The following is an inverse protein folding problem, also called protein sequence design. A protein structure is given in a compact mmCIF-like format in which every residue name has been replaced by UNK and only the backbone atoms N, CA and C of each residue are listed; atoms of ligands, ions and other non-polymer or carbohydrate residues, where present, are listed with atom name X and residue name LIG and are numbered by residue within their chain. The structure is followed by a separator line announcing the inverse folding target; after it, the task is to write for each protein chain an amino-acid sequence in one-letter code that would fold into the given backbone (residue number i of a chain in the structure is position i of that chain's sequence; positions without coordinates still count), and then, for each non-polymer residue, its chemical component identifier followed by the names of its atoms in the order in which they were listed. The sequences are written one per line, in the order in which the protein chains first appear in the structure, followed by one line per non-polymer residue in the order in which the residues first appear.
data_IF_656589928934
#
_entry.id   IF_656589928934
#
_cell.length_a   1.000
_cell.length_b   1.000
_cell.length_c   1.000
_cell.angle_alpha   90.00
_cell.angle_beta   90.00
_cell.angle_gamma   90.00
#
_symmetry.space_group_name_H-M   'P 1'
#
loop_
_entity.id
_entity.type
_entity.pdbx_description
1 polymer ?
#
# COMPACT_ATOMS: atom_id res chain seq x y z
N UNK A 1 -20.00 -4.40 -10.12
CA UNK A 1 -21.40 -4.34 -10.08
C UNK A 1 -22.10 -5.01 -10.93
N UNK A 2 -21.44 -5.58 -11.95
CA UNK A 2 -22.22 -6.68 -13.30
C UNK A 2 -22.14 -8.07 -12.30
N UNK A 3 -21.46 -8.32 -12.13
CA UNK A 3 -21.25 -10.09 -11.43
C UNK A 3 -21.74 -10.28 -10.46
N UNK A 4 -22.02 -9.24 -9.30
CA UNK A 4 -22.69 -9.11 -8.21
C UNK A 4 -24.28 -9.48 -8.54
N UNK A 5 -24.61 -8.78 -9.52
CA UNK A 5 -26.21 -8.24 -10.24
C UNK A 5 -26.96 -10.07 -10.48
N UNK A 6 -25.49 -10.63 -11.46
CA UNK A 6 -26.25 -11.89 -12.10
C UNK A 6 -25.40 -12.88 -11.43
N UNK A 7 -25.21 -12.81 -10.19
CA UNK A 7 -24.68 -14.00 -9.71
C UNK A 7 -23.82 -15.40 -10.54
N UNK A 8 -22.88 -14.63 -11.06
CA UNK A 8 -22.69 -15.62 -11.89
C UNK A 8 -21.01 -15.99 -11.62
N UNK A 9 -20.41 -17.11 -12.26
CA UNK A 9 -18.84 -17.65 -11.51
C UNK A 9 -17.84 -16.96 -12.43
N UNK A 10 -17.02 -16.49 -12.18
CA UNK A 10 -15.28 -16.17 -13.06
C UNK A 10 -14.54 -16.29 -12.44
N UNK A 11 -13.50 -16.43 -13.64
CA UNK A 11 -12.13 -16.94 -13.13
C UNK A 11 -11.05 -15.62 -12.76
N UNK A 12 -10.08 -15.77 -12.30
CA UNK A 12 -8.83 -15.09 -12.10
C UNK A 12 -8.54 -13.87 -12.98
N UNK A 13 -8.69 -14.76 -14.53
CA UNK A 13 -8.12 -13.81 -15.54
C UNK A 13 -9.41 -12.16 -15.32
N UNK A 14 -10.52 -12.77 -15.47
CA UNK A 14 -12.09 -11.93 -15.23
C UNK A 14 -11.64 -10.73 -14.11
N UNK A 15 -11.30 -11.57 -13.22
CA UNK A 15 -11.22 -10.68 -11.79
C UNK A 15 -9.71 -9.94 -11.97
N UNK A 16 -8.65 -10.15 -12.33
CA UNK A 16 -7.68 -9.09 -12.84
C UNK A 16 -8.17 -8.16 -14.17
N UNK A 17 -8.77 -8.70 -15.08
CA UNK A 17 -9.04 -7.47 -16.06
C UNK A 17 -10.12 -6.13 -15.50
N UNK A 18 -10.99 -6.65 -14.81
CA UNK A 18 -11.97 -6.01 -13.66
C UNK A 18 -11.21 -4.82 -12.13
N UNK A 19 -10.13 -5.09 -12.24
CA UNK A 19 -9.23 -4.54 -11.24
C UNK A 19 -10.00 -5.33 -9.95
N UNK A 20 -10.37 -6.48 -9.89
CA UNK A 20 -10.63 -6.68 -8.35
C UNK A 20 -9.75 -7.34 -7.25
N UNK A 21 -8.76 -7.97 -8.66
CA UNK A 21 -7.30 -8.42 -8.09
C UNK A 21 -6.08 -7.91 -8.51
N UNK A 22 -4.86 -7.24 -7.91
CA UNK A 22 -4.33 -6.95 -8.89
C UNK A 22 -2.87 -8.08 -9.53
N UNK A 23 -2.88 -9.20 -9.34
CA UNK A 23 -1.79 -10.06 -10.25
C UNK A 23 -2.40 -11.89 -9.56
N UNK A 24 -2.14 -11.76 -10.47
CA UNK A 24 -2.81 -13.68 -10.71
C UNK A 24 -1.66 -14.31 -10.83
N UNK A 25 -1.16 -15.14 -10.08
CA UNK A 25 -0.10 -16.37 -10.34
C UNK A 25 -0.62 -17.88 -10.38
N UNK A 26 0.36 -18.77 -10.35
CA UNK A 26 -0.19 -20.21 -10.44
C UNK A 26 -0.18 -20.72 -9.02
N UNK A 27 -1.58 -21.69 -9.51
CA UNK A 27 -2.32 -22.55 -8.23
C UNK A 27 -1.16 -23.21 -7.45
N UNK A 28 -1.31 -22.25 -6.05
CA UNK A 28 -0.43 -22.89 -5.14
C UNK A 28 0.63 -21.84 -4.83
N UNK A 29 1.30 -20.91 -5.60
CA UNK A 29 2.11 -20.01 -5.48
C UNK A 29 1.42 -18.93 -4.72
N UNK A 30 0.03 -18.80 -4.61
CA UNK A 30 -0.41 -17.34 -3.48
C UNK A 30 0.17 -16.96 -2.68
N UNK A 31 0.91 -18.11 -1.42
CA UNK A 31 1.31 -17.55 -0.12
C UNK A 31 2.52 -17.14 -0.50
N UNK A 32 3.50 -17.82 -1.16
CA UNK A 32 4.55 -17.15 -1.63
C UNK A 32 4.57 -16.12 -1.71
N UNK A 33 3.95 -15.50 -2.97
CA UNK A 33 3.94 -14.13 -3.80
C UNK A 33 3.47 -13.16 -2.51
N UNK A 34 2.50 -13.64 -1.76
CA UNK A 34 2.11 -12.95 -0.75
C UNK A 34 3.22 -12.40 0.14
N UNK A 35 3.87 -13.44 0.66
CA UNK A 35 5.31 -13.05 1.40
C UNK A 35 6.41 -12.64 0.69
N UNK A 36 6.96 -12.94 -0.80
CA UNK A 36 7.59 -11.61 -1.56
C UNK A 36 6.69 -10.01 -1.66
N UNK A 37 5.91 -9.97 -1.69
CA UNK A 37 5.53 -8.79 -1.56
C UNK A 37 5.36 -7.88 -0.34
N UNK A 38 5.06 -8.80 0.87
CA UNK A 38 5.33 -8.37 2.17
C UNK A 38 6.99 -7.97 2.28
N UNK A 39 7.53 -8.62 2.02
CA UNK A 39 8.81 -8.29 1.94
C UNK A 39 9.56 -7.30 1.47
N UNK A 40 8.79 -7.18 0.76
CA UNK A 40 9.19 -5.52 0.01
C UNK A 40 9.03 -4.32 0.23
N UNK A 41 7.57 -4.73 0.63
CA UNK A 41 7.06 -3.76 1.69
C UNK A 41 7.42 -3.33 3.14
N UNK A 42 8.80 -3.86 3.50
CA UNK A 42 9.47 -3.75 4.67
C UNK A 42 11.22 -3.16 3.87
N UNK A 43 10.98 -2.32 2.65
CA UNK A 43 11.59 -1.39 2.17
C UNK A 43 11.18 -0.11 2.14
N UNK A 44 9.86 -0.06 2.72
CA UNK A 44 9.08 1.55 2.99
C UNK A 44 9.43 1.59 4.41
N UNK A 45 9.23 3.02 4.89
CA UNK A 45 9.01 2.87 6.22
C UNK A 45 7.39 2.82 7.06
N UNK A 46 7.54 1.97 7.90
CA UNK A 46 6.06 1.45 8.33
C UNK A 46 5.36 2.28 9.02
N UNK A 47 5.69 4.07 9.11
CA UNK A 47 4.74 4.99 9.57
C UNK A 47 4.45 5.53 8.26
N UNK A 48 5.23 5.80 7.12
CA UNK A 48 4.71 6.17 5.79
C UNK A 48 3.73 5.02 5.23
N UNK A 49 4.04 4.15 5.38
CA UNK A 49 2.89 2.83 5.19
C UNK A 49 1.58 2.60 5.87
N UNK A 50 1.66 2.99 6.78
CA UNK A 50 0.38 3.53 8.16
C UNK A 50 -0.78 4.45 7.80
N UNK A 51 0.10 5.64 7.35
CA UNK A 51 -0.69 6.81 6.38
C UNK A 51 -0.80 6.86 5.20
N UNK A 52 -0.15 6.19 4.67
CA UNK A 52 -0.91 5.81 3.19
C UNK A 52 -1.85 4.76 3.06
N UNK A 53 -1.85 4.22 3.76
CA UNK A 53 -3.49 2.94 3.70
C UNK A 53 -4.58 4.50 4.31
N UNK A 54 -4.16 4.64 5.33
CA UNK A 54 -5.20 5.45 6.43
C UNK A 54 -5.96 6.67 5.50
N UNK A 55 -4.94 7.60 4.53
CA UNK A 55 -5.40 8.55 3.66
C UNK A 55 -5.86 7.87 2.62
N UNK A 56 -5.79 6.79 2.06
CA UNK A 56 -6.37 5.77 0.97
C UNK A 56 -8.04 5.90 1.17
N UNK A 57 -7.64 4.82 2.50
CA UNK A 57 -9.39 4.71 3.25
C UNK A 57 -10.57 6.33 3.44
N UNK A 58 -9.72 7.05 3.45
CA UNK A 58 -10.33 8.15 3.54
C UNK A 58 -10.98 8.87 2.64
N UNK A 59 -10.44 8.73 1.75
CA UNK A 59 -10.77 8.86 0.36
C UNK A 59 -11.62 7.40 -0.71
N UNK A 60 -11.97 6.70 0.28
CA UNK A 60 -13.10 5.79 -0.11
C UNK A 60 -14.25 5.77 0.47
N UNK A 61 -13.94 6.12 1.82
CA UNK A 61 -15.35 6.45 3.05
C UNK A 61 -15.88 7.78 2.74
N UNK A 62 -15.03 8.65 3.03
CA UNK A 62 -15.41 10.38 2.77
C UNK A 62 -15.43 10.79 1.46
N UNK A 63 -14.17 11.34 1.04
CA UNK A 63 -14.27 11.66 -0.70
C UNK A 63 -13.15 11.79 -0.78
N UNK A 64 -12.54 12.20 -1.76
CA UNK A 64 -10.95 12.52 -3.00
C UNK A 64 -10.85 13.73 -2.30
N UNK A 65 -11.58 14.70 -2.49
CA UNK A 65 -11.07 15.83 -1.30
C UNK A 65 -10.55 16.63 0.03
N UNK A 66 -11.61 15.86 0.70
CA UNK A 66 -11.13 15.24 2.21
C UNK A 66 -9.55 14.56 2.48
N UNK A 67 -9.43 13.37 1.58
CA UNK A 67 -8.01 13.14 1.26
C UNK A 67 -7.02 13.70 1.21
N UNK A 68 -7.19 14.66 -0.03
CA UNK A 68 -6.22 15.49 -0.54
C UNK A 68 -6.02 16.72 0.92
N UNK A 69 -7.09 17.31 0.87
CA UNK A 69 -6.77 17.98 2.04
C UNK A 69 -6.27 17.90 3.77
N UNK A 70 -6.30 16.23 4.27
CA UNK A 70 -5.49 15.35 4.66
C UNK A 70 -3.85 15.76 4.63
N UNK A 71 -3.42 15.30 3.53
CA UNK A 71 -2.05 15.47 3.14
C UNK A 71 -1.11 16.20 3.78
N UNK A 72 -1.26 17.31 4.34
CA UNK A 72 -0.25 17.97 4.91
C UNK A 72 -0.22 17.72 6.00
N UNK A 73 -1.43 17.40 6.63
CA UNK A 73 -1.13 17.07 8.18
C UNK A 73 0.00 15.15 8.10
N UNK A 74 -0.83 14.70 7.34
CA UNK A 74 -0.03 13.51 7.49
C UNK A 74 1.48 13.67 7.07
N UNK A 75 1.94 14.12 5.99
CA UNK A 75 3.43 14.49 5.69
C UNK A 75 4.26 15.04 6.91
N UNK A 76 3.85 16.18 7.76
CA UNK A 76 4.14 16.66 9.42
C UNK A 76 4.41 15.73 9.71
N UNK A 77 3.68 14.76 10.12
CA UNK A 77 3.55 13.14 10.92
C UNK A 77 4.87 12.76 10.43
N UNK A 78 4.80 11.94 9.61
CA UNK A 78 5.41 11.30 8.91
C UNK A 78 7.28 11.69 9.05
N UNK A 79 7.32 13.05 8.35
CA UNK A 79 8.92 13.79 8.66
C UNK A 79 8.95 14.15 10.07
N UNK A 80 7.95 13.78 11.24
CA UNK A 80 8.87 14.19 12.40
C UNK A 80 9.40 12.48 12.83
N UNK A 81 9.52 11.67 12.50
CA UNK A 81 9.68 10.34 12.64
C UNK A 81 11.20 10.25 12.53
N UNK A 82 11.72 8.95 13.42
CA UNK A 82 13.38 8.62 13.05
C UNK A 82 13.41 7.91 11.86
N UNK A 83 11.81 7.76 11.03
CA UNK A 83 11.97 6.56 9.67
C UNK A 83 12.13 7.38 8.72
N UNK A 84 11.63 9.28 8.56
CA UNK A 84 12.04 9.42 7.73
C UNK A 84 13.81 10.20 7.90
N UNK A 85 14.27 10.69 8.87
CA UNK A 85 15.55 11.11 9.06
C UNK A 85 16.68 9.69 8.50
N UNK A 86 16.14 8.55 8.70
CA UNK A 86 16.81 7.21 8.21
C UNK A 86 16.49 7.29 6.53
N UNK A 87 15.24 7.43 6.10
CA UNK A 87 15.26 7.34 4.79
C UNK A 87 15.90 8.09 4.34
N UNK A 88 15.94 10.09 4.52
CA UNK A 88 17.13 10.48 3.58
C UNK A 88 18.50 9.91 4.18
N UNK A 89 18.64 9.50 5.06
CA UNK A 89 20.28 9.42 5.48
C UNK A 89 20.67 7.86 4.48
N UNK A 90 20.06 7.12 4.50
CA UNK A 90 20.53 6.01 3.72
C UNK A 90 20.53 6.08 2.27
N UNK A 91 19.74 7.22 1.59
CA UNK A 91 19.12 7.67 0.21
C UNK A 91 20.82 8.26 0.09
N UNK A 92 21.08 9.43 0.75
CA UNK A 92 22.07 10.15 0.61
C UNK A 92 23.57 9.01 1.34
N UNK A 93 23.33 8.31 1.56
CA UNK A 93 24.49 7.02 2.16
C UNK A 93 24.45 6.10 1.31
N UNK A 94 23.62 5.87 -0.24
CA UNK A 94 23.35 4.46 -1.01
C UNK A 94 23.41 3.25 -0.23
N UNK A 95 22.85 3.28 0.65
CA UNK A 95 22.49 2.25 1.23
C UNK A 95 21.21 1.53 1.56
N UNK A 96 20.77 0.69 2.24
CA UNK A 96 19.87 -0.06 2.44
C UNK A 96 19.24 0.94 3.98
N UNK A 97 17.98 0.82 3.96
CA UNK A 97 16.97 2.37 4.85
C UNK A 97 17.49 0.76 6.36
N UNK A 98 17.30 1.47 7.31
CA UNK A 98 16.98 0.12 8.37
C UNK A 98 15.63 1.30 9.65
N UNK A 99 14.80 0.43 8.84
CA UNK A 99 13.53 1.48 9.59
C UNK A 99 13.02 0.74 10.61
N UNK A 100 12.68 1.41 11.70
CA UNK A 100 12.15 0.90 13.22
C UNK A 100 10.25 0.81 13.19
N UNK A 101 9.80 1.75 12.71
CA UNK A 101 8.19 2.26 12.95
C UNK A 101 8.47 3.39 13.63
N UNK A 102 9.32 4.41 14.22
CA UNK A 102 9.09 5.06 14.87
C UNK A 102 9.45 6.35 14.42
#
# INVERSE_FOLDING_TARGET
MYHLLLADEFGADEAYRIGLVQEVVEPGAQRQRAVELARAMLQCSPSALRHTIANARVALDEDELAAIAAIPAMERTVQATEDFQEGIASFVERRAAAFTGR
#
